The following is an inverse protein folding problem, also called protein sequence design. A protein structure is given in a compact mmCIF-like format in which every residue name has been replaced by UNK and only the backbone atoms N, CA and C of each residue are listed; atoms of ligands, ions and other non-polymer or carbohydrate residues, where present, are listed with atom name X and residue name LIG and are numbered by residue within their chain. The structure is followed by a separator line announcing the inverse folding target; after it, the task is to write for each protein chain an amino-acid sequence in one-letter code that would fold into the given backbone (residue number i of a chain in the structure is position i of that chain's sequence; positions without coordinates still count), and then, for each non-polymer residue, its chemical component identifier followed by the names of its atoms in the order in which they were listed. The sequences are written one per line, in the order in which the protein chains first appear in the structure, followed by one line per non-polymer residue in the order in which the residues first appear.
data_IF_963068246897
#
_entry.id   IF_963068246897
#
_cell.length_a   1.000
_cell.length_b   1.000
_cell.length_c   1.000
_cell.angle_alpha   90.00
_cell.angle_beta   90.00
_cell.angle_gamma   90.00
#
_symmetry.space_group_name_H-M   'P 1'
#
loop_
_entity.id
_entity.type
_entity.pdbx_description
1 polymer ?
#
# COMPACT_ATOMS: atom_id res chain seq x y z
N UNK A 1 32.39 50.15 20.63
CA UNK A 1 31.24 49.33 19.46
C UNK A 1 32.56 48.31 18.90
N UNK A 2 31.91 47.22 19.89
CA UNK A 2 32.94 46.00 19.16
C UNK A 2 32.70 45.99 17.69
N UNK A 3 33.84 46.45 16.80
CA UNK A 3 33.88 45.80 15.18
C UNK A 3 33.28 44.50 14.86
N UNK A 4 32.91 43.90 15.45
CA UNK A 4 32.12 42.31 15.41
C UNK A 4 31.37 42.18 14.12
N UNK A 5 31.78 41.44 12.87
CA UNK A 5 30.54 40.82 11.88
C UNK A 5 29.84 40.22 12.61
N UNK A 6 28.38 40.54 12.04
CA UNK A 6 26.92 40.04 12.21
C UNK A 6 27.12 38.41 12.32
N UNK A 7 27.57 37.92 11.36
CA UNK A 7 28.03 36.53 10.97
C UNK A 7 29.12 36.25 11.86
N UNK A 8 29.91 35.80 13.05
CA UNK A 8 30.19 35.75 13.88
C UNK A 8 29.92 34.87 15.44
N UNK A 9 28.42 35.95 15.53
CA UNK A 9 27.52 35.75 16.37
C UNK A 9 26.36 34.77 16.09
N UNK A 10 26.35 34.00 15.90
CA UNK A 10 25.41 32.47 15.84
C UNK A 10 25.08 32.23 16.87
N UNK A 11 23.67 32.46 17.35
CA UNK A 11 23.21 31.85 18.69
C UNK A 11 23.28 30.37 18.69
N UNK A 12 23.68 29.24 19.36
CA UNK A 12 23.83 27.90 19.24
C UNK A 12 22.44 28.03 19.64
N UNK A 13 21.26 27.11 18.89
CA UNK A 13 19.92 26.81 18.69
C UNK A 13 20.07 25.77 19.81
N UNK A 14 19.19 26.80 21.22
CA UNK A 14 19.05 25.67 22.26
C UNK A 14 17.49 24.93 21.33
N UNK A 15 17.74 23.51 21.59
CA UNK A 15 16.47 22.61 21.29
C UNK A 15 15.28 23.45 22.33
N UNK A 16 14.22 23.23 22.02
CA UNK A 16 12.92 23.39 22.75
C UNK A 16 13.16 22.28 23.46
N UNK A 17 12.70 22.63 24.75
CA UNK A 17 12.58 21.50 26.20
C UNK A 17 11.64 20.88 25.73
N UNK A 18 10.68 20.40 25.05
CA UNK A 18 9.37 19.45 24.32
C UNK A 18 10.09 18.55 23.56
N UNK A 19 11.20 19.03 22.90
CA UNK A 19 11.85 18.23 21.66
C UNK A 19 12.25 16.04 21.66
N UNK A 20 12.85 15.88 22.98
CA UNK A 20 12.45 14.80 23.51
C UNK A 20 11.14 14.03 23.42
N UNK A 21 9.99 14.52 23.84
CA UNK A 21 8.63 14.00 23.84
C UNK A 21 7.76 13.82 22.63
N UNK A 22 8.24 14.77 21.96
CA UNK A 22 8.16 15.61 20.39
C UNK A 22 8.74 13.77 19.32
N UNK A 23 10.08 13.74 19.73
CA UNK A 23 10.72 12.46 19.03
C UNK A 23 10.01 11.36 19.78
N UNK A 24 9.87 11.45 20.52
CA UNK A 24 9.47 9.79 20.91
C UNK A 24 8.35 9.62 20.33
N UNK A 25 7.14 10.47 20.57
CA UNK A 25 5.78 10.17 19.84
C UNK A 25 6.01 10.60 18.47
N UNK A 26 6.63 10.95 17.52
CA UNK A 26 6.71 10.27 16.30
C UNK A 26 7.53 9.26 16.31
N UNK A 27 8.57 8.66 17.23
CA UNK A 27 8.79 7.14 16.80
C UNK A 27 7.41 6.20 16.91
N UNK A 28 6.70 6.66 18.17
CA UNK A 28 5.64 5.54 18.41
C UNK A 28 4.70 5.69 17.11
N UNK A 29 4.06 6.56 16.65
CA UNK A 29 3.12 7.10 15.26
C UNK A 29 3.84 6.40 14.38
N UNK A 30 5.35 6.12 14.44
CA UNK A 30 6.00 5.72 12.69
C UNK A 30 6.32 4.40 13.12
N UNK A 31 6.08 3.60 13.80
CA UNK A 31 6.14 2.36 14.67
C UNK A 31 4.82 1.80 14.44
N UNK A 32 3.48 2.41 14.95
CA UNK A 32 2.17 2.26 14.84
C UNK A 32 1.68 2.42 13.71
N UNK A 33 2.35 3.29 12.26
CA UNK A 33 1.74 3.27 11.71
C UNK A 33 2.94 3.53 10.09
N UNK A 34 4.01 2.12 9.77
CA UNK A 34 5.33 1.76 9.48
C UNK A 34 4.99 2.61 7.78
N UNK A 35 3.99 2.65 7.31
CA UNK A 35 3.83 3.71 5.75
C UNK A 35 3.54 4.72 5.87
N UNK A 36 3.41 5.57 7.21
CA UNK A 36 2.88 6.87 7.02
C UNK A 36 4.21 7.84 6.86
N UNK A 37 4.32 8.48 6.27
CA UNK A 37 5.58 9.99 5.88
C UNK A 37 5.49 10.92 7.01
N UNK A 38 6.75 11.78 7.06
CA UNK A 38 6.15 12.77 8.25
C UNK A 38 5.42 13.70 8.63
N UNK A 39 4.67 13.80 6.94
CA UNK A 39 3.26 14.56 6.56
C UNK A 39 1.71 14.32 7.24
N UNK A 40 1.94 13.23 7.05
CA UNK A 40 0.83 12.32 8.03
C UNK A 40 0.99 12.27 9.78
N UNK A 41 2.28 11.69 9.81
CA UNK A 41 2.66 12.22 11.46
C UNK A 41 2.41 13.29 11.84
N UNK A 42 2.45 14.11 11.02
CA UNK A 42 2.20 15.37 11.45
C UNK A 42 0.83 15.76 11.96
N UNK A 43 -0.12 15.52 10.62
CA UNK A 43 -1.18 15.77 10.90
C UNK A 43 -1.77 14.53 12.44
N UNK A 44 -1.46 13.38 12.43
CA UNK A 44 -1.89 12.91 13.73
C UNK A 44 -1.43 13.42 15.65
N UNK A 45 0.27 13.90 15.28
CA UNK A 45 0.19 14.85 16.15
C UNK A 45 -0.77 16.43 16.55
N UNK A 46 -1.34 16.69 15.57
CA UNK A 46 -2.32 17.80 15.65
C UNK A 46 -3.21 18.02 16.30
N UNK A 47 -3.58 16.32 15.31
CA UNK A 47 -5.05 15.76 16.46
C UNK A 47 -4.65 15.42 18.01
N UNK A 48 -3.32 14.90 18.21
CA UNK A 48 -2.80 14.67 19.95
C UNK A 48 -2.74 15.79 20.39
N UNK A 49 -2.69 17.39 19.99
CA UNK A 49 -2.27 18.17 20.50
C UNK A 49 -1.32 19.17 20.24
N UNK A 50 -0.08 18.43 19.44
CA UNK A 50 0.91 18.70 18.99
C UNK A 50 0.85 19.99 18.45
N UNK A 51 1.00 21.75 18.49
CA UNK A 51 1.07 22.65 17.85
C UNK A 51 3.03 22.63 17.06
N UNK A 52 2.88 21.70 16.21
CA UNK A 52 4.25 21.73 15.47
C UNK A 52 4.12 21.82 14.21
N UNK A 53 5.19 22.37 13.76
CA UNK A 53 5.24 23.09 11.73
C UNK A 53 6.10 21.64 11.34
N UNK A 54 5.14 21.04 10.04
CA UNK A 54 5.90 19.45 9.40
C UNK A 54 7.13 19.97 9.20
N UNK A 55 7.95 21.37 9.36
CA UNK A 55 9.28 21.23 9.02
C UNK A 55 10.30 20.60 9.76
N UNK A 56 9.84 20.49 11.59
CA UNK A 56 10.38 20.20 12.73
C UNK A 56 10.15 18.69 12.51
N UNK A 57 9.03 18.23 12.31
CA UNK A 57 8.52 17.19 12.17
C UNK A 57 9.68 16.47 11.27
N UNK A 58 9.71 16.87 10.02
CA UNK A 58 10.45 16.11 8.68
C UNK A 58 12.27 16.47 9.44
N UNK A 59 12.10 17.09 10.17
CA UNK A 59 14.02 17.43 10.58
C UNK A 59 14.21 16.16 11.22
N UNK A 60 13.40 16.14 12.58
CA UNK A 60 13.46 14.86 13.42
C UNK A 60 13.09 13.79 13.09
N UNK A 61 12.21 13.18 11.76
CA UNK A 61 12.13 12.37 11.33
C UNK A 61 13.53 11.96 10.00
N UNK A 62 14.27 12.73 10.23
CA UNK A 62 15.70 12.52 9.24
C UNK A 62 16.44 12.16 10.30
N UNK A 63 16.82 12.68 11.36
CA UNK A 63 17.65 12.61 12.34
C UNK A 63 17.40 11.45 12.91
N UNK A 64 16.65 10.87 13.39
CA UNK A 64 15.92 9.50 13.66
C UNK A 64 16.20 8.47 12.51
N UNK A 65 16.03 8.59 11.29
CA UNK A 65 16.79 7.94 10.52
C UNK A 65 15.37 7.15 9.56
N UNK A 66 14.28 7.54 10.09
CA UNK A 66 12.58 7.04 9.66
C UNK A 66 12.58 7.07 8.33
N UNK A 67 12.18 6.37 7.62
CA UNK A 67 11.81 6.25 6.28
C UNK A 67 10.53 5.19 6.03
N UNK A 68 10.11 5.93 4.76
CA UNK A 68 8.51 5.30 4.42
C UNK A 68 8.92 4.03 3.48
N UNK A 69 8.45 2.84 3.80
CA UNK A 69 8.73 1.73 3.23
C UNK A 69 8.05 2.11 1.61
N UNK A 70 9.18 2.01 0.64
CA UNK A 70 8.35 1.86 -0.59
C UNK A 70 7.05 0.66 -0.64
N UNK A 71 6.07 0.89 -1.41
CA UNK A 71 5.15 0.57 -1.82
C UNK A 71 5.35 -0.89 -2.38
N UNK A 72 5.61 -2.00 -1.71
CA UNK A 72 5.60 -3.42 -2.27
C UNK A 72 4.89 -3.35 -3.54
N UNK A 73 5.75 -3.85 -4.85
CA UNK A 73 5.18 -3.83 -6.03
C UNK A 73 3.68 -4.92 -6.03
N UNK A 74 2.59 -5.02 -6.54
CA UNK A 74 1.71 -6.05 -6.81
C UNK A 74 2.58 -7.05 -7.18
N UNK A 75 2.53 -8.37 -6.36
CA UNK A 75 3.39 -9.14 -7.03
C UNK A 75 2.55 -9.94 -8.38
N UNK A 76 3.53 -10.02 -9.05
CA UNK A 76 3.06 -10.57 -10.94
C UNK A 76 2.62 -11.63 -10.42
N UNK A 77 1.53 -12.19 -11.34
CA UNK A 77 1.30 -13.48 -11.50
C UNK A 77 2.41 -14.54 -12.02
N UNK A 78 2.59 -15.36 -10.92
CA UNK A 78 3.61 -16.35 -11.19
C UNK A 78 3.56 -17.42 -12.12
N UNK A 79 4.30 -16.14 -13.48
CA UNK A 79 5.08 -16.65 -14.46
C UNK A 79 6.05 -17.12 -14.01
N UNK A 80 6.37 -18.23 -13.76
CA UNK A 80 7.72 -19.25 -14.21
C UNK A 80 8.38 -18.81 -15.56
N UNK A 81 9.17 -18.41 -15.62
CA UNK A 81 9.75 -17.92 -17.07
C UNK A 81 9.93 -19.28 -17.84
N UNK A 82 9.76 -20.06 -17.14
CA UNK A 82 9.46 -21.26 -18.23
C UNK A 82 8.12 -21.53 -19.44
N UNK A 83 7.26 -20.81 -19.12
CA UNK A 83 5.70 -21.09 -19.27
C UNK A 83 5.09 -21.93 -18.03
N UNK A 84 5.37 -22.22 -17.20
CA UNK A 84 4.68 -23.24 -16.50
C UNK A 84 4.04 -22.37 -15.41
N UNK A 85 2.58 -22.52 -16.03
CA UNK A 85 1.46 -22.42 -15.17
C UNK A 85 1.69 -23.83 -14.67
N UNK A 86 1.48 -23.78 -13.44
CA UNK A 86 1.27 -24.98 -12.95
C UNK A 86 -0.32 -25.60 -12.80
N UNK A 87 -0.95 -25.33 -14.79
CA UNK A 87 -1.93 -26.06 -15.23
C UNK A 87 -1.71 -26.93 -15.75
N UNK A 88 -2.32 -28.15 -15.35
CA UNK A 88 -2.37 -29.42 -15.77
C UNK A 88 -2.65 -29.11 -17.15
N UNK A 89 -1.49 -29.88 -18.32
CA UNK A 89 -2.01 -29.65 -19.64
C UNK A 89 -2.99 -30.80 -19.92
N UNK A 90 -4.23 -30.11 -20.75
CA UNK A 90 -5.08 -30.96 -20.77
C UNK A 90 -4.22 -32.07 -22.13
N UNK A 91 -4.67 -33.11 -21.96
CA UNK A 91 -3.44 -34.02 -22.91
C UNK A 91 -5.14 -35.01 -23.27
N UNK A 92 -6.33 -35.09 -23.05
CA UNK A 92 -7.32 -35.74 -23.47
C UNK A 92 -8.79 -35.27 -23.40
N UNK A 93 -9.63 -35.30 -24.30
CA UNK A 93 -11.34 -34.52 -23.64
C UNK A 93 -11.85 -35.41 -22.54
N UNK A 94 -11.84 -33.86 -21.68
CA UNK A 94 -12.88 -34.57 -20.00
C UNK A 94 -11.50 -34.52 -19.56
N UNK A 95 -9.84 -34.17 -19.81
CA UNK A 95 -8.91 -34.38 -18.70
C UNK A 95 -9.21 -33.17 -17.65
N UNK A 96 -9.35 -31.52 -18.26
CA UNK A 96 -9.08 -30.45 -17.54
C UNK A 96 -10.68 -29.84 -17.58
N UNK A 97 -11.27 -29.67 -16.74
CA UNK A 97 -12.03 -28.30 -17.19
C UNK A 97 -11.66 -26.79 -16.18
N UNK A 98 -12.26 -26.43 -17.42
CA UNK A 98 -11.73 -24.49 -16.76
C UNK A 98 -13.61 -24.07 -16.34
N UNK A 99 -13.62 -23.73 -15.37
CA UNK A 99 -15.03 -22.95 -14.88
C UNK A 99 -14.73 -21.61 -14.94
N UNK A 100 -16.18 -20.22 -15.30
CA UNK A 100 -15.97 -19.09 -14.77
C UNK A 100 -17.51 -18.82 -14.79
N UNK A 101 -17.45 -17.39 -13.74
CA UNK A 101 -18.94 -16.77 -13.55
C UNK A 101 -19.07 -15.76 -14.63
N UNK A 102 -19.84 -15.57 -15.67
CA UNK A 102 -20.31 -14.52 -16.03
C UNK A 102 -21.12 -13.79 -15.63
N UNK A 103 -21.34 -12.14 -14.76
CA UNK A 103 -21.86 -11.66 -14.27
C UNK A 103 -22.95 -10.56 -15.37
N UNK A 104 -23.64 -10.76 -15.41
CA UNK A 104 -25.26 -9.92 -16.56
C UNK A 104 -25.78 -9.11 -15.52
N UNK A 105 -26.92 -8.09 -16.09
CA UNK A 105 -28.10 -7.41 -15.58
C UNK A 105 -29.00 -7.43 -16.87
N UNK A 106 -30.65 -7.94 -16.39
CA UNK A 106 -31.58 -7.99 -17.53
C UNK A 106 -31.54 -6.71 -17.46
N UNK A 107 -32.71 -5.89 -18.70
CA UNK A 107 -33.05 -4.80 -18.92
C UNK A 107 -33.80 -3.87 -17.53
N UNK A 108 -34.28 -4.92 -16.56
CA UNK A 108 -34.86 -4.40 -15.13
C UNK A 108 -34.10 -4.08 -14.27
N UNK A 109 -32.90 -4.54 -14.42
CA UNK A 109 -31.41 -3.96 -13.62
C UNK A 109 -31.15 -5.37 -12.88
N UNK A 110 -31.82 -6.08 -12.64
CA UNK A 110 -31.65 -7.38 -12.12
C UNK A 110 -30.24 -8.02 -12.36
N UNK A 111 -29.40 -8.65 -11.39
CA UNK A 111 -28.24 -9.84 -12.12
C UNK A 111 -29.05 -10.99 -11.83
N UNK A 112 -28.11 -10.92 -12.73
CA UNK A 112 -27.85 -12.88 -12.73
C UNK A 112 -26.53 -13.19 -13.34
N UNK A 113 -25.68 -14.78 -13.11
CA UNK A 113 -24.65 -15.32 -12.41
C UNK A 113 -24.92 -16.60 -13.82
N UNK A 114 -24.23 -16.66 -14.41
CA UNK A 114 -23.73 -17.82 -15.46
C UNK A 114 -22.44 -18.40 -14.75
N UNK A 115 -22.86 -20.05 -14.46
CA UNK A 115 -21.50 -20.18 -13.95
C UNK A 115 -21.22 -20.89 -15.64
N UNK A 116 -20.37 -20.75 -16.65
CA UNK A 116 -19.64 -21.59 -17.59
C UNK A 116 -18.50 -22.61 -17.17
N UNK A 117 -19.01 -23.72 -17.99
CA UNK A 117 -17.55 -24.96 -17.49
C UNK A 117 -17.65 -25.50 -19.36
N UNK A 118 -16.29 -25.77 -19.33
CA UNK A 118 -15.77 -25.88 -20.73
C UNK A 118 -14.52 -26.70 -20.67
N UNK A 119 -14.19 -27.51 -21.53
CA UNK A 119 -13.32 -28.41 -21.15
C UNK A 119 -12.11 -27.72 -21.89
N UNK A 120 -11.12 -27.63 -21.35
CA UNK A 120 -9.82 -27.14 -21.72
C UNK A 120 -9.01 -28.09 -23.38
N UNK A 121 -9.63 -29.62 -23.29
CA UNK A 121 -8.90 -30.00 -24.38
C UNK A 121 -9.67 -29.79 -25.67
N UNK A 122 -10.95 -30.27 -25.58
CA UNK A 122 -12.31 -30.62 -26.86
C UNK A 122 -12.69 -28.48 -27.14
N UNK A 123 -12.42 -27.83 -26.09
CA UNK A 123 -12.94 -26.54 -26.22
C UNK A 123 -14.69 -26.85 -26.18
N UNK A 124 -14.92 -27.59 -26.09
CA UNK A 124 -16.54 -27.85 -25.73
C UNK A 124 -16.89 -27.15 -24.63
N UNK A 125 -18.09 -26.59 -25.00
CA UNK A 125 -19.02 -26.03 -23.77
C UNK A 125 -19.91 -26.94 -23.33
N UNK A 126 -19.27 -27.49 -21.46
CA UNK A 126 -19.89 -28.51 -20.93
C UNK A 126 -21.36 -28.37 -20.25
N UNK A 127 -21.20 -27.05 -19.83
CA UNK A 127 -22.47 -26.30 -19.03
C UNK A 127 -22.71 -24.82 -18.90
N UNK A 128 -23.77 -24.99 -18.73
CA UNK A 128 -23.68 -22.96 -18.59
C UNK A 128 -24.92 -23.31 -17.81
N UNK A 129 -24.96 -22.79 -16.46
CA UNK A 129 -25.88 -23.02 -15.36
C UNK A 129 -26.36 -21.44 -14.86
N UNK A 130 -27.30 -21.17 -14.81
CA UNK A 130 -27.93 -19.43 -14.22
C UNK A 130 -28.43 -19.74 -13.23
N UNK A 131 -27.97 -18.84 -12.34
CA UNK A 131 -28.50 -18.61 -10.98
C UNK A 131 -28.65 -16.95 -10.93
N UNK A 132 -30.15 -16.63 -10.32
CA UNK A 132 -30.62 -14.95 -10.31
C UNK A 132 -30.28 -14.83 -8.62
#
# INVERSE_FOLDING_TARGET
MLGQHRSTQRKVPCGADDEQALTDDIVALARQYGRYGYRRVTALLHAAGWSVNHKRVERIWRREGLKVPQRQPKRGRLWLNDGSCIRLRPEYPGHVWAYDFVEERTHDGRKFRILTIIDEASRECLALVVSR
#
